data_IF_422321087226
#
_entry.id   IF_422321087226
#
_cell.length_a   1.000
_cell.length_b   1.000
_cell.length_c   1.000
_cell.angle_alpha   90.00
_cell.angle_beta   90.00
_cell.angle_gamma   90.00
#
_symmetry.space_group_name_H-M   'P 1'
#
loop_
_entity.id
_entity.type
_entity.pdbx_description
1 polymer ?
#
# COMPACT_ATOMS: atom_id res chain seq x y z
N UNK A 1 -31.32 -8.15 -7.25
CA UNK A 1 -30.49 -9.38 -7.51
C UNK A 1 -28.79 -9.29 -7.08
N UNK A 2 -28.54 -9.87 -5.91
CA UNK A 2 -27.37 -10.09 -5.30
C UNK A 2 -26.47 -10.50 -6.41
N UNK A 3 -25.14 -10.02 -7.51
CA UNK A 3 -24.65 -10.45 -7.76
C UNK A 3 -23.62 -11.28 -6.99
N UNK A 4 -23.47 -12.47 -6.76
CA UNK A 4 -22.66 -12.89 -5.90
C UNK A 4 -21.53 -13.12 -7.17
N UNK A 5 -20.31 -12.35 -6.55
CA UNK A 5 -19.13 -12.10 -6.90
C UNK A 5 -18.25 -13.24 -6.27
N UNK A 6 -18.05 -14.67 -6.98
CA UNK A 6 -16.32 -14.93 -6.42
C UNK A 6 -15.09 -14.38 -6.58
N UNK A 7 -14.95 -13.33 -5.20
CA UNK A 7 -14.26 -12.53 -5.12
C UNK A 7 -13.93 -12.43 -3.82
N UNK A 8 -12.19 -12.33 -3.60
CA UNK A 8 -11.83 -11.80 -2.27
C UNK A 8 -10.61 -10.64 -3.04
N UNK A 9 -10.67 -10.17 -1.51
CA UNK A 9 -10.30 -8.57 -1.33
C UNK A 9 -8.86 -9.04 -0.44
N UNK A 10 -7.47 -8.68 -0.23
CA UNK A 10 -6.72 -8.90 0.78
C UNK A 10 -5.78 -7.86 1.22
N UNK A 11 -5.87 -7.87 2.23
CA UNK A 11 -5.36 -6.60 2.83
C UNK A 11 -4.26 -6.69 3.64
N UNK A 12 -3.35 -5.68 3.79
CA UNK A 12 -1.77 -5.88 4.45
C UNK A 12 -1.72 -5.17 5.77
N UNK A 13 -1.38 -5.64 6.67
CA UNK A 13 -1.27 -5.05 8.15
C UNK A 13 -0.21 -4.91 7.77
N UNK A 14 0.58 -5.00 7.74
CA UNK A 14 2.31 -4.38 7.78
C UNK A 14 2.66 -3.18 8.48
N UNK A 15 3.52 -2.76 8.64
CA UNK A 15 3.61 -1.49 9.88
C UNK A 15 3.38 0.13 9.44
N UNK A 16 3.90 -0.22 7.33
CA UNK A 16 3.55 1.29 6.81
C UNK A 16 2.11 0.97 6.15
N UNK A 17 1.37 0.16 6.74
CA UNK A 17 0.22 0.56 5.86
C UNK A 17 -0.71 1.72 6.94
N UNK A 18 -1.86 1.88 6.36
CA UNK A 18 -2.57 2.48 7.18
C UNK A 18 -3.52 2.44 8.62
N UNK A 19 -3.53 1.14 8.81
CA UNK A 19 -3.34 0.43 9.88
C UNK A 19 -2.35 -0.98 10.13
N UNK A 20 -2.51 -1.13 11.13
CA UNK A 20 -0.81 -2.52 11.16
C UNK A 20 -1.17 -3.10 12.39
N UNK A 21 -0.80 -4.39 12.25
CA UNK A 21 -0.32 -5.48 13.25
C UNK A 21 0.93 -5.36 13.25
N UNK A 22 1.72 -5.13 13.40
CA UNK A 22 3.22 -5.36 13.30
C UNK A 22 3.66 -6.18 11.71
N UNK A 23 2.99 -7.26 11.97
CA UNK A 23 3.07 -8.24 10.79
C UNK A 23 1.92 -8.89 10.40
N UNK A 24 1.18 -8.53 9.34
CA UNK A 24 -0.26 -9.17 9.32
C UNK A 24 -0.89 -9.18 8.02
N UNK A 25 -2.40 -9.52 7.54
CA UNK A 25 -3.07 -9.62 6.48
C UNK A 25 -4.57 -9.66 6.71
N UNK A 26 -5.74 -9.79 5.94
CA UNK A 26 -6.89 -10.17 5.84
C UNK A 26 -7.83 -10.39 4.39
N UNK A 27 -7.96 -11.46 4.53
CA UNK A 27 -8.92 -11.72 3.06
C UNK A 27 -10.47 -11.58 3.40
N UNK A 28 -10.88 -10.74 2.72
CA UNK A 28 -12.68 -10.63 2.82
C UNK A 28 -13.22 -11.14 1.93
N UNK A 29 -14.03 -11.58 1.61
CA UNK A 29 -15.10 -12.17 0.48
C UNK A 29 -16.16 -12.26 0.93
N UNK A 30 -17.53 -12.36 0.36
CA UNK A 30 -18.42 -12.93 -0.07
C UNK A 30 -19.12 -14.22 -0.09
N UNK A 31 -18.18 -14.92 -0.03
CA UNK A 31 -17.80 -16.34 -0.60
C UNK A 31 -17.90 -17.07 0.19
N UNK A 32 -18.27 -18.01 0.84
CA UNK A 32 -18.35 -18.61 1.72
C UNK A 32 -17.07 -19.90 1.83
N UNK A 33 -17.55 -20.18 1.18
CA UNK A 33 -16.52 -21.80 0.30
C UNK A 33 -14.86 -21.17 0.19
N UNK A 34 -14.64 -19.93 -0.24
CA UNK A 34 -13.51 -18.73 -0.46
C UNK A 34 -12.86 -19.16 0.83
N UNK A 35 -13.84 -18.70 1.80
CA UNK A 35 -13.72 -18.16 3.30
C UNK A 35 -13.06 -19.24 4.19
N UNK A 36 -14.09 -20.46 4.06
CA UNK A 36 -13.68 -21.88 4.18
C UNK A 36 -12.48 -22.44 4.12
N UNK A 37 -11.91 -22.14 2.51
CA UNK A 37 -10.59 -22.64 2.30
C UNK A 37 -9.45 -22.01 2.84
N UNK A 38 -9.90 -20.83 2.94
CA UNK A 38 -8.70 -19.78 3.48
C UNK A 38 -8.61 -20.16 5.21
N UNK A 39 -9.09 -20.70 6.03
CA UNK A 39 -9.36 -21.15 7.15
C UNK A 39 -8.26 -22.40 6.84
N UNK A 40 -8.92 -23.57 6.35
CA UNK A 40 -8.24 -24.31 6.17
C UNK A 40 -6.90 -24.46 5.98
N UNK A 41 -6.49 -23.73 4.64
CA UNK A 41 -5.24 -23.65 4.28
C UNK A 41 -4.11 -22.88 5.17
N UNK A 42 -4.93 -21.65 6.44
CA UNK A 42 -4.27 -20.98 6.84
C UNK A 42 -3.59 -21.94 7.95
N UNK A 43 -4.07 -23.15 8.82
CA UNK A 43 -3.49 -23.67 9.52
C UNK A 43 -3.79 -25.39 9.76
N UNK A 44 -2.51 -25.18 8.75
CA UNK A 44 -2.17 -26.70 8.19
C UNK A 44 -3.41 -27.79 7.21
N UNK A 45 -4.27 -27.21 7.21
CA UNK A 45 -5.63 -27.98 6.40
C UNK A 45 -5.83 -28.83 7.49
N UNK A 46 -5.87 -28.74 8.68
CA UNK A 46 -7.01 -29.40 9.42
C UNK A 46 -8.38 -28.86 9.40
N UNK A 47 -8.91 -29.86 9.61
CA UNK A 47 -10.85 -29.50 9.20
C UNK A 47 -11.86 -28.77 10.12
N UNK A 48 -12.29 -28.50 9.55
CA UNK A 48 -13.45 -27.38 10.54
C UNK A 48 -13.49 -27.85 12.00
N UNK A 49 -13.96 -29.29 11.71
CA UNK A 49 -14.57 -30.08 13.51
C UNK A 49 -13.49 -29.87 14.33
N UNK A 50 -12.43 -29.33 13.68
CA UNK A 50 -11.16 -29.08 14.88
C UNK A 50 -11.61 -28.41 16.19
N UNK A 51 -11.82 -27.19 15.53
CA UNK A 51 -12.24 -26.10 16.48
C UNK A 51 -13.20 -26.68 17.93
N UNK A 52 -13.71 -27.15 17.37
CA UNK A 52 -14.54 -28.00 18.92
C UNK A 52 -13.78 -28.53 19.87
N UNK A 53 -12.17 -28.88 19.47
CA UNK A 53 -11.82 -29.58 20.53
C UNK A 53 -11.38 -28.28 22.00
N UNK A 54 -11.68 -27.39 21.15
CA UNK A 54 -11.74 -26.30 22.61
C UNK A 54 -13.35 -26.00 23.15
N UNK A 55 -13.99 -26.95 23.09
CA UNK A 55 -15.27 -26.88 23.43
C UNK A 55 -15.48 -28.46 24.63
N UNK A 56 -16.14 -28.25 25.90
CA UNK A 56 -16.49 -29.10 26.76
C UNK A 56 -16.38 -30.62 25.73
N UNK A 57 -17.42 -30.60 24.98
CA UNK A 57 -17.48 -31.53 24.01
C UNK A 57 -16.79 -31.88 23.48
N UNK A 58 -15.06 -31.24 23.16
CA UNK A 58 -14.30 -31.97 21.85
C UNK A 58 -13.27 -32.66 22.13
N UNK A 59 -13.46 -33.67 20.80
CA UNK A 59 -12.84 -35.04 20.30
C UNK A 59 -11.41 -34.39 20.46
N UNK A 60 -10.00 -35.21 20.73
CA UNK A 60 -8.84 -35.04 20.11
C UNK A 60 -8.60 -35.20 18.68
N UNK A 61 -9.37 -35.63 18.28
CA UNK A 61 -9.45 -36.21 16.65
C UNK A 61 -9.55 -35.34 15.52
N UNK A 62 -9.03 -35.17 14.79
CA UNK A 62 -8.75 -34.28 13.60
C UNK A 62 -8.06 -34.95 12.43
N UNK A 63 -8.30 -33.93 11.11
CA UNK A 63 -8.21 -34.97 9.96
C UNK A 63 -7.67 -33.78 9.11
N UNK A 64 -6.51 -33.78 8.35
CA UNK A 64 -5.73 -32.73 7.48
C UNK A 64 -6.50 -33.40 6.02
N UNK A 65 -6.80 -32.15 5.76
CA UNK A 65 -7.90 -32.71 4.50
C UNK A 65 -7.19 -31.49 3.30
N UNK A 66 -6.23 -31.01 3.37
CA UNK A 66 -5.36 -30.57 2.38
C UNK A 66 -4.08 -30.02 2.92
N UNK A 67 -2.65 -29.85 2.17
CA UNK A 67 -1.55 -29.45 2.52
C UNK A 67 -1.36 -27.87 3.14
N UNK A 68 -2.09 -27.59 4.04
CA UNK A 68 -2.16 -26.48 4.23
C UNK A 68 -0.84 -25.64 4.84
N UNK A 69 -1.10 -24.32 5.09
CA UNK A 69 0.22 -23.37 5.68
C UNK A 69 0.22 -23.26 6.62
N UNK A 70 0.84 -22.74 7.58
CA UNK A 70 0.55 -21.56 9.01
C UNK A 70 0.93 -19.94 9.07
N UNK A 71 -0.44 -19.37 8.25
CA UNK A 71 -0.37 -18.27 7.84
C UNK A 71 -1.56 -17.73 9.30
N UNK A 72 -1.93 -18.57 10.07
CA UNK A 72 -2.83 -17.62 11.23
C UNK A 72 -2.25 -16.57 12.32
N UNK A 73 -3.31 -15.21 12.20
CA UNK A 73 -2.56 -14.24 13.21
C UNK A 73 -2.92 -15.08 14.49
N UNK A 74 -2.20 -13.90 15.53
CA UNK A 74 -1.55 -14.07 16.77
C UNK A 74 -2.51 -13.17 17.38
N UNK A 75 -3.22 -13.18 18.74
CA UNK A 75 -3.98 -13.04 19.23
C UNK A 75 -3.40 -10.88 19.99
N UNK A 76 -2.21 -11.39 20.27
CA UNK A 76 -1.25 -10.05 20.18
C UNK A 76 -1.58 -9.13 19.30
N UNK A 77 -1.23 -9.68 18.05
CA UNK A 77 -1.00 -8.90 16.82
C UNK A 77 -2.99 -8.37 15.81
N UNK A 78 -3.56 -9.64 16.62
CA UNK A 78 -5.18 -9.30 16.62
C UNK A 78 -5.27 -7.61 17.70
N UNK A 79 -5.50 -7.90 18.78
CA UNK A 79 -5.50 -7.13 20.04
C UNK A 79 -4.86 -5.69 19.12
N UNK A 80 -3.79 -5.63 18.63
CA UNK A 80 -3.08 -4.43 17.95
C UNK A 80 -4.11 -3.76 17.08
N UNK A 81 -4.25 -4.88 16.07
CA UNK A 81 -5.33 -4.40 14.98
C UNK A 81 -6.48 -3.52 15.27
N UNK A 82 -7.28 -4.21 16.43
CA UNK A 82 -8.61 -4.06 17.15
C UNK A 82 -8.29 -2.30 17.72
N UNK A 83 -7.33 -2.31 18.01
CA UNK A 83 -6.72 -0.99 18.61
C UNK A 83 -6.49 0.04 17.81
N UNK A 84 -5.64 -0.25 16.46
CA UNK A 84 -6.24 0.63 15.54
C UNK A 84 -7.38 0.69 14.61
N UNK A 85 -7.86 -0.13 14.17
CA UNK A 85 -9.35 -0.48 13.65
C UNK A 85 -10.02 0.68 13.94
N UNK A 86 -10.41 0.98 15.40
CA UNK A 86 -10.90 1.68 16.42
C UNK A 86 -10.88 3.33 15.86
N UNK A 87 -9.33 3.73 15.48
CA UNK A 87 -9.15 4.53 15.05
C UNK A 87 -8.70 5.15 13.21
N UNK A 88 -9.13 4.26 13.10
CA UNK A 88 -8.68 4.06 11.50
C UNK A 88 -9.56 5.41 10.71
N UNK A 89 -10.72 5.73 10.99
CA UNK A 89 -11.43 6.59 10.35
C UNK A 89 -10.90 7.82 10.90
N UNK A 90 -10.27 8.50 11.60
CA UNK A 90 -9.15 9.50 12.51
C UNK A 90 -8.42 9.51 11.47
N UNK A 91 -7.56 8.20 11.24
CA UNK A 91 -5.81 8.50 10.56
C UNK A 91 -6.78 8.88 9.52
N UNK A 92 -7.53 7.98 8.73
CA UNK A 92 -7.67 8.04 7.19
C UNK A 92 -8.55 10.12 7.36
N UNK A 93 -8.99 10.44 8.01
CA UNK A 93 -9.39 11.49 7.73
C UNK A 93 -8.02 12.93 7.70
N UNK A 94 -6.93 12.76 8.08
CA UNK A 94 -5.39 12.83 8.66
C UNK A 94 -5.33 12.84 7.42
N UNK A 95 -4.98 11.77 7.44
CA UNK A 95 -4.56 11.33 5.43
C UNK A 95 -5.11 12.36 4.39
N UNK A 96 -6.38 11.74 4.17
CA UNK A 96 -7.11 13.09 3.35
C UNK A 96 -6.71 14.75 3.21
N UNK A 97 -6.91 14.95 4.31
CA UNK A 97 -6.89 16.43 4.84
C UNK A 97 -5.23 16.97 4.12
N UNK A 98 -3.56 15.69 4.79
CA UNK A 98 -2.72 16.03 4.13
C UNK A 98 -2.52 15.94 2.57
N UNK A 99 -3.04 14.63 1.83
CA UNK A 99 -3.28 14.18 0.49
C UNK A 99 -3.66 15.29 -0.17
N UNK A 100 -5.18 16.59 0.23
CA UNK A 100 -5.97 17.42 -0.30
C UNK A 100 -4.67 18.71 -0.45
N UNK A 101 -3.94 19.29 0.56
CA UNK A 101 -3.21 20.22 0.59
C UNK A 101 -2.09 19.78 -0.31
N UNK A 102 -1.52 18.91 -0.58
CA UNK A 102 -0.32 18.62 -1.38
C UNK A 102 -0.92 18.45 -2.72
N UNK A 103 -2.54 17.96 -3.29
CA UNK A 103 -2.59 18.07 -4.45
C UNK A 103 -2.97 19.68 -5.00
N UNK A 104 -3.22 20.82 -3.94
CA UNK A 104 -3.79 21.51 -3.80
C UNK A 104 -2.44 22.95 -4.08
N UNK A 105 -1.21 22.03 -3.43
CA UNK A 105 0.05 22.89 -3.61
C UNK A 105 0.13 22.29 -4.81
N UNK A 106 0.46 21.41 -5.57
CA UNK A 106 1.23 21.25 -6.83
C UNK A 106 -0.18 20.90 -8.21
N UNK A 107 -1.20 21.28 -7.88
CA UNK A 107 -2.57 21.02 -9.23
C UNK A 107 -2.02 21.89 -9.93
N UNK A 108 -1.17 23.40 -10.23
CA UNK A 108 -1.25 24.05 -10.61
C UNK A 108 0.39 24.06 -11.45
N UNK A 109 1.17 23.50 -10.71
CA UNK A 109 2.75 23.68 -11.43
C UNK A 109 2.83 22.74 -12.26
N UNK A 110 3.79 23.33 -13.56
CA UNK A 110 4.39 22.45 -14.43
C UNK A 110 4.90 21.86 -14.36
N UNK A 111 5.69 21.74 -13.31
CA UNK A 111 6.86 20.58 -13.25
C UNK A 111 6.29 19.30 -12.28
N UNK A 112 4.71 18.99 -12.02
CA UNK A 112 3.96 17.97 -11.15
C UNK A 112 2.92 17.50 -11.84
N UNK A 113 2.36 16.25 -11.61
CA UNK A 113 1.03 15.62 -12.18
C UNK A 113 0.75 14.96 -10.55
N UNK A 114 -0.37 15.61 -9.95
CA UNK A 114 -0.73 14.69 -8.98
C UNK A 114 -1.68 13.87 -9.07
N UNK A 115 -1.63 13.18 -8.38
CA UNK A 115 -2.55 11.75 -8.12
C UNK A 115 -4.06 12.09 -8.21
N UNK A 116 -4.82 11.08 -8.85
CA UNK A 116 -6.16 11.71 -9.51
C UNK A 116 -7.19 10.49 -8.37
N UNK A 117 -7.89 10.88 -7.16
CA UNK A 117 -8.73 10.00 -6.99
C UNK A 117 -10.02 10.46 -7.72
N UNK A 118 -11.13 9.49 -8.02
CA UNK A 118 -12.27 9.62 -8.86
C UNK A 118 -12.91 10.02 -7.84
N UNK A 119 -13.68 10.84 -8.29
CA UNK A 119 -15.06 11.68 -7.45
C UNK A 119 -16.01 10.27 -6.59
N UNK A 120 -16.03 9.26 -7.15
CA UNK A 120 -16.90 8.53 -6.40
C UNK A 120 -16.58 6.93 -5.46
N UNK A 121 -14.46 7.67 -5.90
CA UNK A 121 -14.01 6.38 -4.59
C UNK A 121 -13.60 7.25 -3.56
N UNK A 122 -13.51 6.34 -2.12
CA UNK A 122 -12.73 6.83 -1.36
C UNK A 122 -11.50 6.21 -1.14
N UNK A 123 -10.48 7.00 -1.39
CA UNK A 123 -9.06 6.79 -1.24
C UNK A 123 -8.48 6.32 0.21
N UNK A 124 -7.65 5.35 0.42
CA UNK A 124 -7.24 4.96 1.77
C UNK A 124 -5.71 6.16 2.23
N UNK A 125 -5.09 7.21 0.90
CA UNK A 125 -4.23 7.51 1.02
C UNK A 125 -2.99 6.93 1.95
N UNK A 126 -2.70 5.80 1.29
CA UNK A 126 -1.48 4.83 1.97
C UNK A 126 -0.35 5.54 1.38
N UNK A 127 -0.32 5.87 -0.32
CA UNK A 127 0.56 6.71 -0.44
C UNK A 127 0.39 7.54 -1.37
N UNK A 128 0.97 9.31 -1.63
CA UNK A 128 0.61 10.34 -2.16
C UNK A 128 1.71 10.18 -3.81
N UNK A 129 1.29 9.74 -4.62
CA UNK A 129 2.46 9.19 -5.59
C UNK A 129 2.25 10.35 -6.01
N UNK A 130 3.26 11.64 -6.32
CA UNK A 130 3.92 12.70 -7.34
C UNK A 130 4.24 12.23 -8.65
N UNK A 131 4.18 12.42 -9.22
CA UNK A 131 4.54 12.30 -10.94
C UNK A 131 5.35 13.97 -10.98
N UNK A 132 6.56 13.33 -11.59
CA UNK A 132 7.68 14.62 -11.95
C UNK A 132 7.40 14.99 -13.71
N UNK A 133 7.42 15.83 -14.26
CA UNK A 133 7.73 16.78 -15.71
C UNK A 133 8.93 16.57 -15.92
N UNK A 134 9.38 15.65 -15.79
CA UNK A 134 10.82 16.00 -16.25
C UNK A 134 11.04 16.80 -17.83
N UNK A 135 10.62 16.83 -18.51
CA UNK A 135 10.60 17.72 -19.27
C UNK A 135 10.95 19.18 -19.15
N UNK A 136 10.52 19.49 -18.08
CA UNK A 136 10.05 21.02 -17.23
C UNK A 136 11.94 20.86 -16.55
N UNK A 137 12.37 20.19 -16.30
CA UNK A 137 13.67 19.70 -15.29
C UNK A 137 14.92 19.81 -15.44
N UNK A 138 15.66 20.04 -15.41
CA UNK A 138 17.38 20.07 -15.65
C UNK A 138 17.95 18.74 -15.05
N UNK A 139 17.09 18.28 -13.88
CA UNK A 139 17.26 17.12 -13.18
C UNK A 139 16.77 15.75 -13.08
N UNK A 140 17.07 15.01 -13.14
CA UNK A 140 16.18 13.38 -13.26
C UNK A 140 15.44 13.11 -11.99
N UNK A 141 14.33 12.46 -11.81
CA UNK A 141 14.10 11.68 -10.52
C UNK A 141 15.13 11.14 -9.18
N UNK A 142 16.11 10.59 -10.04
CA UNK A 142 17.11 10.72 -8.82
C UNK A 142 17.50 11.61 -7.96
N UNK A 143 18.34 12.50 -9.19
CA UNK A 143 18.63 13.77 -8.76
C UNK A 143 17.48 14.83 -7.78
N UNK A 144 16.20 14.65 -7.99
CA UNK A 144 15.46 15.49 -7.46
C UNK A 144 15.19 14.44 -5.86
N UNK A 145 15.20 13.31 -5.66
CA UNK A 145 15.25 12.37 -4.41
C UNK A 145 16.50 12.50 -3.70
N UNK A 146 17.59 12.82 -4.05
CA UNK A 146 19.02 13.31 -3.59
C UNK A 146 18.79 14.71 -2.97
N UNK A 147 18.33 15.37 -3.72
CA UNK A 147 17.89 16.94 -3.37
C UNK A 147 16.74 17.33 -2.12
N UNK A 148 15.77 16.08 -2.04
CA UNK A 148 14.67 16.09 -0.76
C UNK A 148 15.45 15.76 0.15
N UNK A 149 16.24 13.93 0.03
CA UNK A 149 17.05 13.74 1.00
C UNK A 149 18.02 15.11 2.00
N UNK A 150 18.88 15.58 1.16
CA UNK A 150 19.47 16.52 1.55
C UNK A 150 19.06 17.90 2.78
N UNK A 151 17.69 18.06 2.20
CA UNK A 151 16.44 18.83 2.61
C UNK A 151 15.93 17.64 3.90
N UNK A 152 16.10 17.23 4.35
CA UNK A 152 15.87 15.99 5.54
C UNK A 152 14.76 15.10 4.83
N UNK A 153 13.93 15.20 3.97
CA UNK A 153 12.52 15.27 3.51
C UNK A 153 12.74 13.30 2.63
N UNK A 154 12.37 12.28 3.59
CA UNK A 154 12.51 11.08 3.56
C UNK A 154 11.42 10.86 2.26
N UNK A 155 11.62 10.22 1.25
CA UNK A 155 10.81 9.69 -0.43
C UNK A 155 11.28 8.62 -0.15
N UNK A 156 10.44 7.77 -1.05
CA UNK A 156 10.40 6.39 -1.86
C UNK A 156 9.82 6.33 -3.55
N UNK A 157 9.65 5.40 -3.88
CA UNK A 157 9.06 5.10 -4.86
C UNK A 157 8.71 3.85 -5.47
N UNK A 158 7.42 3.70 -5.81
CA UNK A 158 6.53 2.73 -5.69
C UNK A 158 5.61 2.15 -7.11
N UNK A 159 6.50 1.55 -8.01
CA UNK A 159 7.73 0.77 -7.67
C UNK A 159 8.75 0.60 -9.01
N UNK A 160 9.65 -0.22 -8.51
CA UNK A 160 10.36 -0.79 -9.94
C UNK A 160 9.24 -1.93 -10.55
N UNK A 161 8.89 -2.00 -11.77
CA UNK A 161 8.13 -2.57 -12.70
C UNK A 161 8.70 -3.85 -12.65
N UNK A 162 8.14 -4.70 -12.02
CA UNK A 162 8.50 -6.84 -11.86
C UNK A 162 9.21 -7.05 -12.87
N UNK A 163 8.76 -6.15 -14.10
CA UNK A 163 9.53 -7.15 -15.50
C UNK A 163 10.82 -6.63 -15.75
N UNK A 164 11.86 -5.78 -15.69
CA UNK A 164 13.12 -5.55 -15.25
C UNK A 164 13.35 -5.66 -14.07
N UNK A 165 13.15 -6.31 -13.16
CA UNK A 165 14.04 -7.08 -11.92
C UNK A 165 14.95 -8.59 -12.89
N UNK A 166 15.92 -8.28 -12.05
CA UNK A 166 16.62 -9.64 -12.85
C UNK A 166 15.73 -11.34 -12.78
N UNK A 167 14.87 -11.85 -12.00
CA UNK A 167 14.15 -12.72 -11.74
C UNK A 167 13.67 -12.86 -13.14
N UNK A 168 12.58 -11.82 -13.18
CA UNK A 168 11.42 -11.96 -14.23
C UNK A 168 12.05 -11.76 -15.30
N UNK A 169 13.07 -10.67 -15.50
CA UNK A 169 13.78 -10.38 -17.15
C UNK A 169 14.76 -11.69 -17.70
N UNK A 170 15.10 -12.25 -16.97
CA UNK A 170 15.84 -13.07 -17.09
C UNK A 170 15.02 -14.28 -17.30
N UNK A 171 14.27 -14.81 -16.20
CA UNK A 171 13.31 -15.67 -16.51
C UNK A 171 12.52 -16.06 -17.89
N UNK A 172 12.09 -14.58 -17.80
CA UNK A 172 10.55 -14.63 -19.23
C UNK A 172 11.26 -13.91 -20.54
N UNK A 173 12.31 -13.27 -20.27
CA UNK A 173 13.19 -12.79 -21.56
C UNK A 173 12.53 -11.44 -21.97
N UNK A 174 11.77 -10.61 -20.94
CA UNK A 174 11.03 -9.40 -20.65
C UNK A 174 12.24 -8.33 -21.03
N UNK A 175 12.18 -7.15 -21.79
CA UNK A 175 12.53 -5.56 -22.21
C UNK A 175 12.07 -4.95 -21.51
N UNK A 176 12.06 -3.63 -21.19
CA UNK A 176 12.38 -2.21 -20.02
C UNK A 176 10.57 -1.29 -21.11
N UNK A 177 10.52 -1.94 -22.74
CA UNK A 177 9.73 -1.11 -23.02
C UNK A 177 8.50 -2.23 -23.26
N UNK A 178 8.56 -3.73 -23.31
CA UNK A 178 7.55 -4.21 -23.39
C UNK A 178 6.34 -3.72 -22.79
N UNK A 179 6.96 -3.11 -21.29
CA UNK A 179 5.62 -2.74 -20.71
C UNK A 179 5.58 -0.85 -20.17
N UNK A 180 5.61 -0.12 -21.56
CA UNK A 180 6.00 0.76 -21.51
C UNK A 180 5.75 2.28 -20.64
N UNK A 181 4.54 2.02 -20.07
CA UNK A 181 3.43 2.83 -19.10
C UNK A 181 3.61 2.27 -17.62
N UNK A 182 4.27 1.54 -17.46
CA UNK A 182 4.90 1.44 -16.41
C UNK A 182 6.46 1.46 -15.88
N UNK A 183 6.67 1.37 -17.36
CA UNK A 183 8.02 1.59 -16.94
C UNK A 183 8.92 3.29 -17.31
N UNK A 184 7.49 3.94 -18.02
CA UNK A 184 7.44 5.39 -18.06
C UNK A 184 6.97 6.44 -16.83
N UNK A 185 6.47 5.21 -16.25
CA UNK A 185 5.29 5.88 -14.72
C UNK A 185 6.40 5.80 -13.70
N UNK A 186 7.14 4.84 -13.48
CA UNK A 186 8.08 4.26 -12.66
C UNK A 186 9.17 5.63 -12.62
N UNK A 187 9.87 5.98 -13.75
CA UNK A 187 10.75 6.49 -14.27
C UNK A 187 10.88 8.35 -13.77
N UNK A 188 9.73 8.44 -13.83
CA UNK A 188 9.24 10.10 -13.16
C UNK A 188 8.17 10.12 -11.75
N UNK A 189 7.41 9.12 -11.01
CA UNK A 189 7.21 9.05 -9.62
C UNK A 189 8.09 9.01 -8.30
N UNK A 190 7.38 9.62 -7.69
CA UNK A 190 8.41 9.91 -6.41
C UNK A 190 6.91 9.91 -5.22
N UNK A 191 7.07 9.19 -4.10
CA UNK A 191 6.08 8.94 -3.01
C UNK A 191 6.63 9.82 -1.56
N UNK A 192 5.54 10.59 -2.18
CA UNK A 192 5.85 12.18 -0.73
C UNK A 192 5.44 11.08 0.73
N UNK A 193 6.04 11.39 1.80
CA UNK A 193 5.91 11.10 3.01
C UNK A 193 3.95 11.42 3.61
N UNK A 194 3.19 10.46 3.84
CA UNK A 194 2.18 10.80 4.10
C UNK A 194 1.86 9.56 4.89
N UNK A 195 1.46 10.26 6.50
CA UNK A 195 1.27 8.95 7.72
C UNK A 195 0.27 10.48 8.92
N UNK A 196 -0.70 10.11 9.59
CA UNK A 196 -1.94 10.45 10.48
C UNK A 196 -0.75 10.93 11.66
N UNK A 197 0.71 10.80 11.54
CA UNK A 197 0.91 11.42 12.29
C UNK A 197 1.65 13.28 12.36
N UNK A 198 2.03 13.28 10.85
CA UNK A 198 2.43 14.74 10.39
C UNK A 198 1.91 16.08 10.79
N UNK A 199 2.57 16.50 11.18
CA UNK A 199 2.17 17.78 11.65
C UNK A 199 1.97 18.23 10.58
N UNK A 200 1.18 19.90 10.40
CA UNK A 200 0.70 20.87 9.31
C UNK A 200 2.54 21.78 9.12
N UNK A 201 3.02 21.22 9.83
CA UNK A 201 4.50 22.27 9.46
C UNK A 201 5.25 20.54 8.84
N UNK A 202 5.29 19.82 9.23
CA UNK A 202 5.65 18.60 8.27
C UNK A 202 5.44 18.47 6.87
N UNK A 203 4.18 18.76 6.77
CA UNK A 203 3.19 18.76 5.37
C UNK A 203 4.00 20.03 4.76
N UNK A 204 4.17 20.97 5.49
CA UNK A 204 4.66 22.43 4.89
C UNK A 204 6.04 22.30 4.13
N UNK A 205 6.70 21.91 5.27
CA UNK A 205 8.69 21.32 5.04
C UNK A 205 8.77 20.21 3.85
N UNK A 206 7.34 19.76 3.41
CA UNK A 206 7.36 18.41 2.45
C UNK A 206 7.23 19.78 1.31
N UNK A 207 6.02 20.70 1.29
CA UNK A 207 5.43 21.06 0.05
C UNK A 207 6.68 22.13 -0.54
N UNK A 208 7.38 22.81 0.54
CA UNK A 208 8.45 24.06 0.12
C UNK A 208 9.58 23.33 -0.01
N UNK A 209 9.83 22.39 0.48
CA UNK A 209 11.12 21.40 -0.64
C UNK A 209 11.10 20.74 -1.36
N UNK A 210 9.49 20.38 -2.03
CA UNK A 210 9.64 19.64 -3.22
C UNK A 210 9.26 20.89 -4.22
N UNK A 211 8.27 22.20 -3.98
CA UNK A 211 8.56 23.55 -5.03
C UNK A 211 10.00 23.98 -4.79
N UNK A 212 10.61 24.21 -3.69
CA UNK A 212 12.01 24.98 -4.42
C UNK A 212 12.97 23.82 -5.09
N UNK A 213 12.85 22.96 -5.07
CA UNK A 213 13.86 22.40 -5.92
C UNK A 213 13.65 21.87 -7.26
N UNK A 214 12.02 22.19 -7.74
CA UNK A 214 11.70 22.31 -8.94
C UNK A 214 11.70 23.49 -9.14
N UNK A 215 11.71 24.69 -8.69
CA UNK A 215 11.79 25.99 -9.24
C UNK A 215 13.37 26.63 -9.57
N UNK A 216 14.24 26.01 -8.80
CA UNK A 216 16.03 25.71 -8.63
C UNK A 216 16.65 24.98 -9.92
N UNK A 217 15.72 24.15 -10.44
CA UNK A 217 15.96 23.07 -11.51
C UNK A 217 15.10 23.16 -12.82
N UNK A 218 14.64 24.36 -12.52
CA UNK A 218 13.42 24.69 -13.64
C UNK A 218 14.19 24.58 -15.08
N UNK A 219 13.54 24.46 -16.21
CA UNK A 219 14.16 24.67 -17.61
C UNK A 219 13.76 26.56 -17.95
#
# INVERSE_FOLDING_TARGET
VSRITHHATCFSFYATKTITTGEGGMICTDDDEIADRCRIMALHGISKDAWKRYTAEGSWYYEIIAPGYKYNLTDVASAMGLAQLAKAERMWRRRTEIAHRYTQAFAGLVHFQTPCAQDQDQHAWHLYMLRLNLATLRIDRARFIEELKQRQIGVSVHFIPLHIHPYYRDTYGYQALDFPVAYGEFQREISLPIYSKMSDQDVQDVIDAVVTIAETYRC
#
